data_IF_625464564332
#
_entry.id   IF_625464564332
#
_cell.length_a   1.000
_cell.length_b   1.000
_cell.length_c   1.000
_cell.angle_alpha   90.00
_cell.angle_beta   90.00
_cell.angle_gamma   90.00
#
_symmetry.space_group_name_H-M   'P 1'
#
loop_
_entity.id
_entity.type
_entity.pdbx_description
1 polymer ?
#
# COMPACT_ATOMS: atom_id res chain seq x y z
N UNK A 1 -15.71 4.11 16.54
CA UNK A 1 -15.28 3.14 15.11
C UNK A 1 -13.61 3.07 15.11
N UNK A 2 -13.43 4.45 15.14
CA UNK A 2 -11.72 4.95 13.73
C UNK A 2 -11.05 4.22 14.89
N UNK A 3 -10.82 4.19 16.56
CA UNK A 3 -9.84 3.85 17.54
C UNK A 3 -9.62 2.40 17.47
N UNK A 4 -10.76 1.82 17.38
CA UNK A 4 -10.86 0.16 17.36
C UNK A 4 -10.23 -0.43 16.14
N UNK A 5 -10.65 0.38 14.75
CA UNK A 5 -9.72 0.33 13.79
C UNK A 5 -8.55 0.33 13.63
N UNK A 6 -7.88 1.71 14.36
CA UNK A 6 -6.53 1.81 14.24
C UNK A 6 -5.73 0.01 15.34
N UNK A 7 -6.60 0.28 16.27
CA UNK A 7 -5.73 -0.93 17.54
C UNK A 7 -6.13 -2.07 16.18
N UNK A 8 -6.95 -2.21 15.50
CA UNK A 8 -6.74 -3.92 14.82
C UNK A 8 -5.50 -4.09 13.81
N UNK A 9 -5.43 -2.81 13.07
CA UNK A 9 -4.06 -2.52 12.25
C UNK A 9 -3.11 -2.84 12.90
N UNK A 10 -2.55 -2.28 14.63
CA UNK A 10 -1.45 -2.22 15.25
C UNK A 10 -1.55 -3.96 15.90
N UNK A 11 -2.34 -4.55 15.71
CA UNK A 11 -2.54 -5.89 16.28
C UNK A 11 -2.38 -6.89 15.48
N UNK A 12 -2.52 -6.54 14.27
CA UNK A 12 -2.87 -7.10 12.65
C UNK A 12 -0.95 -7.34 12.35
N UNK A 13 -0.58 -6.29 12.64
CA UNK A 13 0.68 -6.28 12.24
C UNK A 13 1.98 -6.97 13.31
N UNK A 14 1.69 -7.00 14.60
CA UNK A 14 2.29 -7.74 15.80
C UNK A 14 2.06 -9.01 15.16
N UNK A 15 0.74 -10.00 14.16
CA UNK A 15 1.08 -11.26 14.24
C UNK A 15 -0.70 -11.75 14.61
N UNK A 16 -1.66 -10.96 15.68
CA UNK A 16 -2.10 -11.01 16.32
C UNK A 16 -3.69 -11.40 15.06
N UNK A 17 -3.59 -11.95 14.19
CA UNK A 17 -4.60 -11.93 13.19
C UNK A 17 -6.04 -11.86 13.59
N UNK A 18 -6.45 -13.14 14.17
CA UNK A 18 -8.04 -13.36 14.91
C UNK A 18 -8.01 -12.67 15.75
N UNK A 19 -7.37 -11.32 16.84
CA UNK A 19 -7.79 -10.35 17.67
C UNK A 19 -7.74 -9.23 16.85
N UNK A 20 -7.22 -8.61 16.09
CA UNK A 20 -7.41 -7.45 14.60
C UNK A 20 -8.88 -7.86 14.48
N UNK A 21 -9.33 -9.11 13.73
CA UNK A 21 -10.30 -9.17 12.48
C UNK A 21 -11.56 -9.17 13.85
N UNK A 22 -11.73 -9.85 14.87
CA UNK A 22 -12.35 -9.36 15.90
C UNK A 22 -13.03 -7.75 15.92
N UNK A 23 -11.80 -6.97 16.44
CA UNK A 23 -11.60 -5.52 16.62
C UNK A 23 -12.09 -4.82 15.30
N UNK A 24 -11.85 -5.63 14.10
CA UNK A 24 -11.89 -4.93 12.87
C UNK A 24 -14.21 -4.75 12.96
N UNK A 25 -14.65 -6.33 13.14
CA UNK A 25 -15.83 -6.51 12.80
C UNK A 25 -16.63 -5.22 13.75
N UNK A 26 -16.14 -5.02 15.44
CA UNK A 26 -16.83 -4.13 16.06
C UNK A 26 -16.32 -2.91 15.56
N UNK A 27 -15.75 -2.88 14.74
CA UNK A 27 -15.81 -1.10 14.13
C UNK A 27 -16.30 -1.14 13.36
N UNK A 28 -16.49 -2.15 12.62
CA UNK A 28 -17.58 -2.26 11.09
C UNK A 28 -19.61 -1.98 11.98
N UNK A 29 -19.40 -2.76 12.92
CA UNK A 29 -20.83 -2.70 13.25
C UNK A 29 -21.20 -1.59 13.92
N UNK A 30 -20.81 -0.75 14.69
CA UNK A 30 -20.77 0.61 14.79
C UNK A 30 -20.82 1.56 13.94
N UNK A 31 -20.06 1.19 12.46
CA UNK A 31 -20.46 2.26 11.33
C UNK A 31 -21.49 1.72 10.60
N UNK A 32 -21.94 0.60 10.58
CA UNK A 32 -23.09 0.31 9.89
C UNK A 32 -24.45 0.96 10.44
N UNK A 33 -24.32 1.17 11.89
CA UNK A 33 -25.30 1.34 12.75
C UNK A 33 -25.41 3.12 12.49
N UNK A 34 -24.41 4.01 12.61
CA UNK A 34 -24.21 5.41 11.57
C UNK A 34 -24.90 5.20 10.26
N UNK A 35 -24.23 4.33 9.94
CA UNK A 35 -25.16 3.95 8.30
C UNK A 35 -26.80 4.17 8.07
N UNK A 36 -26.95 3.76 8.88
CA UNK A 36 -28.59 2.94 9.09
C UNK A 36 -29.46 4.09 9.79
N UNK A 37 -28.54 5.35 10.83
CA UNK A 37 -29.28 5.82 11.54
C UNK A 37 -29.35 7.64 10.43
N UNK A 38 -28.02 7.44 9.62
CA UNK A 38 -27.72 8.40 8.73
C UNK A 38 -27.31 7.95 7.92
N UNK A 39 -27.62 7.53 6.71
CA UNK A 39 -27.11 7.12 5.75
C UNK A 39 -26.46 8.30 4.63
N UNK A 40 -26.22 9.57 5.02
CA UNK A 40 -25.55 10.44 4.12
C UNK A 40 -24.38 10.98 4.84
N UNK A 41 -24.19 10.21 6.32
CA UNK A 41 -23.15 10.25 6.61
C UNK A 41 -21.74 9.56 6.19
N UNK A 42 -21.17 9.98 4.85
CA UNK A 42 -20.18 9.10 3.81
C UNK A 42 -19.23 9.03 4.57
N UNK A 43 -18.44 9.36 5.43
CA UNK A 43 -17.34 8.97 5.80
C UNK A 43 -17.05 7.88 6.86
N UNK A 44 -18.33 6.90 6.95
CA UNK A 44 -18.52 5.65 7.85
C UNK A 44 -18.58 4.58 6.29
N UNK A 45 -18.46 5.42 4.87
CA UNK A 45 -18.32 3.67 3.93
C UNK A 45 -16.88 3.69 4.12
N UNK A 46 -16.37 4.60 4.08
CA UNK A 46 -14.57 4.56 4.14
C UNK A 46 -14.07 2.85 4.93
N UNK A 47 -14.51 2.93 6.10
CA UNK A 47 -14.41 2.20 7.02
C UNK A 47 -15.42 0.53 6.74
N UNK A 48 -16.68 0.65 6.54
CA UNK A 48 -17.53 -0.71 6.30
C UNK A 48 -17.30 -0.74 4.98
N UNK A 49 -16.76 0.10 3.63
CA UNK A 49 -16.31 -0.78 2.19
C UNK A 49 -14.78 -1.15 2.48
N UNK A 50 -14.04 -0.22 2.88
CA UNK A 50 -12.88 -1.30 3.26
C UNK A 50 -12.64 -2.74 4.05
N UNK A 51 -13.72 -2.67 5.17
CA UNK A 51 -13.50 -4.06 5.65
C UNK A 51 -14.26 -5.07 4.50
N UNK A 52 -15.64 -4.59 4.14
CA UNK A 52 -16.27 -5.47 2.69
C UNK A 52 -14.91 -6.39 1.49
N UNK A 53 -14.50 -5.12 1.25
CA UNK A 53 -13.48 -5.32 0.41
C UNK A 53 -12.31 -6.79 0.79
N UNK A 54 -11.47 -5.93 2.02
CA UNK A 54 -10.51 -6.90 2.14
C UNK A 54 -10.79 -8.12 3.39
N UNK A 55 -12.35 -8.52 3.52
CA UNK A 55 -12.61 -9.64 3.92
C UNK A 55 -12.81 -10.30 2.80
N UNK A 56 -13.34 -9.97 1.97
CA UNK A 56 -13.65 -10.85 0.93
C UNK A 56 -12.45 -11.03 -0.10
N UNK A 57 -11.88 -10.22 0.14
CA UNK A 57 -10.00 -10.68 -0.92
C UNK A 57 -10.13 -11.88 0.04
N UNK A 58 -9.64 -11.87 1.31
CA UNK A 58 -8.93 -12.88 1.76
C UNK A 58 -9.49 -13.92 2.22
N UNK A 59 -10.81 -14.20 2.21
CA UNK A 59 -12.01 -15.66 2.43
C UNK A 59 -12.63 -16.13 0.93
N UNK A 60 -11.98 -15.49 -0.30
CA UNK A 60 -12.09 -15.71 -1.88
C UNK A 60 -11.84 -17.12 -1.95
N UNK A 61 -10.88 -17.90 -1.21
CA UNK A 61 -10.84 -19.27 -1.46
C UNK A 61 -11.99 -20.35 -0.97
N UNK A 62 -12.67 -19.61 0.70
CA UNK A 62 -14.02 -19.42 1.12
C UNK A 62 -15.24 -19.56 0.65
N UNK A 63 -14.96 -18.68 -0.96
CA UNK A 63 -16.33 -18.36 -1.29
C UNK A 63 -17.77 -19.32 -2.02
N UNK A 64 -17.31 -20.95 -1.54
CA UNK A 64 -18.21 -21.77 -1.66
C UNK A 64 -19.05 -21.88 -0.41
N UNK A 65 -18.81 -21.21 0.84
CA UNK A 65 -19.47 -21.52 2.00
C UNK A 65 -20.81 -20.23 2.23
N UNK A 66 -21.62 -20.35 2.39
CA UNK A 66 -22.79 -19.29 2.43
C UNK A 66 -22.91 -18.98 3.34
N UNK A 67 -21.45 -18.38 3.65
CA UNK A 67 -21.21 -17.34 4.57
C UNK A 67 -20.57 -16.08 4.19
N UNK A 68 -19.69 -16.53 3.06
CA UNK A 68 -18.39 -16.00 2.29
C UNK A 68 -18.64 -15.20 0.95
N UNK A 69 -19.78 -14.81 0.58
CA UNK A 69 -20.32 -13.90 -0.33
C UNK A 69 -19.18 -12.89 -0.49
N UNK A 70 -18.97 -12.70 -1.96
CA UNK A 70 -17.89 -11.95 -2.25
C UNK A 70 -18.66 -10.10 -2.42
N UNK A 71 -18.04 -9.30 -1.44
CA UNK A 71 -18.67 -7.96 -1.19
C UNK A 71 -17.23 -7.33 -1.64
N UNK A 72 -16.31 -7.69 -2.83
CA UNK A 72 -15.98 -6.88 -3.22
C UNK A 72 -16.10 -5.88 -3.76
N UNK A 73 -17.38 -5.56 -4.99
CA UNK A 73 -17.77 -4.79 -6.05
C UNK A 73 -18.64 -3.74 -4.39
N UNK A 74 -19.47 -4.18 -4.11
CA UNK A 74 -20.21 -3.02 -2.33
C UNK A 74 -19.00 -2.64 -1.97
N UNK A 75 -17.96 -3.18 -1.66
CA UNK A 75 -17.12 -2.69 -0.93
C UNK A 75 -16.45 -1.37 -1.69
N UNK A 76 -16.03 -1.72 -2.82
CA UNK A 76 -15.55 -0.36 -4.13
C UNK A 76 -16.65 0.51 -4.04
N UNK A 77 -18.13 0.41 -3.91
CA UNK A 77 -19.05 1.34 -3.89
C UNK A 77 -19.20 2.40 -3.38
N UNK A 78 -19.14 1.52 -1.83
CA UNK A 78 -19.03 2.14 -0.29
C UNK A 78 -17.61 3.25 -0.69
N UNK A 79 -16.78 2.80 -0.76
CA UNK A 79 -15.15 3.70 -0.79
C UNK A 79 -15.47 4.61 -1.51
N UNK A 80 -15.82 4.85 -3.12
CA UNK A 80 -16.22 5.73 -3.92
C UNK A 80 -17.44 6.49 -3.41
N UNK A 81 -17.94 5.85 -2.55
CA UNK A 81 -18.58 7.10 -1.98
C UNK A 81 -18.35 8.16 -1.04
N UNK A 82 -17.53 7.53 0.02
CA UNK A 82 -16.70 8.31 0.83
C UNK A 82 -15.55 9.45 0.17
N UNK A 83 -15.44 8.47 -1.36
CA UNK A 83 -14.16 9.00 -1.86
C UNK A 83 -15.15 11.19 -2.47
N UNK A 84 -16.17 10.43 -3.38
CA UNK A 84 -16.63 11.85 -3.39
C UNK A 84 -17.78 12.36 -2.67
N UNK A 85 -18.54 12.45 -1.74
CA UNK A 85 -19.37 12.86 -0.67
C UNK A 85 -18.32 13.25 0.60
N UNK A 86 -17.88 12.65 1.30
CA UNK A 86 -17.19 12.02 2.24
C UNK A 86 -16.14 13.83 2.50
N UNK A 87 -16.57 14.06 3.92
CA UNK A 87 -16.12 15.33 4.35
C UNK A 87 -14.62 14.98 5.04
N UNK A 88 -14.42 14.07 5.59
CA UNK A 88 -13.38 14.24 6.00
C UNK A 88 -12.48 13.00 5.76
N UNK A 89 -12.90 12.26 4.93
CA UNK A 89 -12.39 10.50 4.68
C UNK A 89 -11.75 10.55 2.72
N UNK A 90 -12.22 12.04 2.27
CA UNK A 90 -12.08 11.78 0.84
C UNK A 90 -10.73 11.35 0.42
N UNK A 91 -9.65 11.87 1.26
CA UNK A 91 -8.50 11.83 0.52
C UNK A 91 -7.91 9.93 0.39
N UNK A 92 -8.13 9.96 2.18
CA UNK A 92 -8.14 8.32 2.44
C UNK A 92 -8.88 7.41 1.64
N UNK A 93 -9.85 7.52 1.42
CA UNK A 93 -10.56 6.57 0.06
C UNK A 93 -10.49 6.90 -0.88
N UNK A 94 -9.69 7.70 -1.51
CA UNK A 94 -9.07 7.81 -2.50
C UNK A 94 -8.01 7.21 -2.70
N UNK A 95 -6.98 7.54 -1.36
CA UNK A 95 -5.76 6.44 -1.44
C UNK A 95 -6.02 4.53 -1.56
N UNK A 96 -7.44 4.58 -0.21
CA UNK A 96 -7.81 3.48 -0.32
C UNK A 96 -8.18 2.40 -1.37
N UNK A 97 -8.90 3.28 -2.50
CA UNK A 97 -9.18 2.71 -4.28
C UNK A 97 -7.65 2.57 -4.88
N UNK A 98 -6.85 3.12 -4.93
CA UNK A 98 -6.10 3.19 -5.33
C UNK A 98 -4.84 2.08 -4.83
N UNK A 99 -5.09 1.53 -3.40
CA UNK A 99 -4.46 0.07 -3.61
C UNK A 99 -5.42 -0.99 -3.63
N UNK A 100 -6.60 -0.33 -3.48
CA UNK A 100 -7.76 -1.90 -4.28
C UNK A 100 -7.04 -2.07 -5.29
N UNK A 101 -6.93 -1.14 -6.47
CA UNK A 101 -6.57 -1.34 -7.71
C UNK A 101 -5.40 -1.97 -8.11
N UNK A 102 -4.43 -1.68 -7.66
CA UNK A 102 -3.08 -2.21 -7.35
C UNK A 102 -3.45 -3.49 -7.03
N UNK A 103 -3.94 -3.84 -5.57
CA UNK A 103 -4.64 -5.40 -5.81
C UNK A 103 -5.23 -6.23 -7.08
N UNK A 104 -6.32 -5.80 -7.23
CA UNK A 104 -7.16 -5.80 -8.38
C UNK A 104 -6.47 -5.83 -9.82
N UNK A 105 -5.05 -5.46 -9.84
CA UNK A 105 -4.22 -5.44 -10.94
C UNK A 105 -5.07 -4.20 -12.04
N UNK A 106 -5.91 -3.57 -11.41
CA UNK A 106 -6.35 -2.43 -12.32
C UNK A 106 -5.30 -1.27 -12.18
N UNK A 107 -4.01 -1.27 -12.74
CA UNK A 107 -3.04 -0.49 -12.54
C UNK A 107 -3.41 0.98 -13.28
N UNK A 108 -4.20 1.34 -14.44
CA UNK A 108 -4.49 2.59 -15.18
C UNK A 108 -5.48 3.47 -13.45
N UNK A 109 -6.49 2.68 -12.96
CA UNK A 109 -6.91 3.14 -12.16
C UNK A 109 -6.14 3.36 -11.13
N UNK A 110 -5.59 2.87 -10.26
CA UNK A 110 -4.73 2.68 -9.46
C UNK A 110 -3.85 4.05 -9.54
N UNK A 111 -3.59 3.92 -11.02
CA UNK A 111 -2.57 5.63 -11.35
C UNK A 111 -3.77 6.72 -11.09
N UNK A 112 -4.77 6.68 -11.64
CA UNK A 112 -5.29 7.54 -11.80
C UNK A 112 -6.19 8.17 -10.29
N UNK A 113 -6.08 7.48 -9.34
CA UNK A 113 -6.68 7.62 -8.35
C UNK A 113 -5.33 8.29 -7.13
N UNK A 114 -4.10 7.65 -6.91
CA UNK A 114 -2.88 8.65 -7.20
C UNK A 114 -2.85 9.97 -7.55
N UNK A 115 -2.83 9.88 -8.62
CA UNK A 115 -2.63 11.25 -9.74
C UNK A 115 -3.36 12.26 -9.17
N UNK A 116 -4.71 12.27 -9.16
CA UNK A 116 -5.76 13.58 -8.61
C UNK A 116 -5.19 13.68 -7.31
N UNK A 117 -5.02 12.37 -6.11
CA UNK A 117 -4.75 12.89 -5.05
C UNK A 117 -3.59 13.86 -4.58
N UNK A 118 -2.10 13.45 -5.75
CA UNK A 118 -1.22 14.10 -6.22
C UNK A 118 -1.14 15.67 -6.82
N UNK A 119 -2.49 16.08 -7.60
CA UNK A 119 -2.61 17.30 -8.26
C UNK A 119 -3.18 17.94 -6.81
N UNK A 120 -3.66 17.88 -5.91
CA UNK A 120 -3.93 18.39 -4.36
C UNK A 120 -2.61 18.48 -3.55
N UNK A 121 -2.19 17.75 -3.85
CA UNK A 121 -1.09 17.59 -2.79
C UNK A 121 0.29 17.28 -3.73
N UNK A 122 1.15 18.11 -4.38
CA UNK A 122 2.05 17.44 -5.14
C UNK A 122 3.41 16.52 -5.02
N UNK A 123 3.49 16.84 -3.57
CA UNK A 123 4.39 15.70 -2.89
C UNK A 123 4.41 15.22 -2.05
N UNK A 124 2.85 14.41 -1.32
CA UNK A 124 2.61 13.94 -0.60
C UNK A 124 2.60 12.45 -0.61
N UNK A 125 3.60 11.93 0.02
CA UNK A 125 4.11 10.58 0.12
C UNK A 125 2.82 9.45 0.13
N UNK A 126 1.98 9.93 1.08
CA UNK A 126 -0.02 9.35 0.91
C UNK A 126 -0.08 8.82 -0.49
N UNK A 127 0.17 9.47 -1.60
CA UNK A 127 -0.39 9.24 -2.95
C UNK A 127 0.86 9.03 -3.94
N UNK A 128 2.29 9.38 -3.18
CA UNK A 128 3.59 8.98 -4.61
C UNK A 128 3.39 7.12 -4.18
N UNK A 129 3.31 6.78 -3.04
CA UNK A 129 3.53 5.31 -2.95
C UNK A 129 2.65 4.46 -3.55
N UNK A 130 1.36 4.53 -3.58
CA UNK A 130 0.40 3.75 -4.42
C UNK A 130 0.80 4.01 -5.94
N UNK A 131 0.97 5.06 -6.39
CA UNK A 131 1.56 5.30 -7.66
C UNK A 131 2.69 5.07 -8.18
N UNK A 132 3.94 4.85 -7.54
CA UNK A 132 4.78 4.30 -8.17
C UNK A 132 5.37 2.50 -7.97
N UNK A 133 3.69 1.88 -6.75
CA UNK A 133 3.64 0.68 -7.11
C UNK A 133 2.62 0.01 -8.12
N UNK A 134 1.89 1.17 -8.41
CA UNK A 134 0.77 1.01 -9.51
C UNK A 134 1.71 0.70 -10.96
N UNK A 135 2.65 1.95 -11.19
CA UNK A 135 3.50 2.47 -12.33
C UNK A 135 4.77 1.04 -12.63
N UNK A 136 5.24 0.53 -11.53
CA UNK A 136 6.39 -0.90 -11.33
C UNK A 136 5.34 -1.73 -12.14
N UNK A 137 4.59 -2.15 -10.84
CA UNK A 137 3.32 -3.21 -11.47
C UNK A 137 2.77 -2.85 -12.82
N UNK A 138 2.42 -2.22 -13.22
CA UNK A 138 2.19 -1.34 -14.75
C UNK A 138 3.36 -2.30 -15.42
N UNK A 139 4.45 -2.38 -15.12
CA UNK A 139 6.24 -2.25 -16.23
C UNK A 139 6.51 -1.25 -16.81
N UNK A 140 6.12 0.33 -16.23
CA UNK A 140 6.47 1.35 -16.26
C UNK A 140 7.56 1.82 -15.35
N UNK A 141 9.05 1.38 -15.62
CA UNK A 141 9.59 1.36 -14.59
C UNK A 141 10.18 2.53 -14.68
N UNK A 142 9.86 3.24 -16.05
CA UNK A 142 10.60 4.74 -16.43
C UNK A 142 9.93 5.78 -15.13
N UNK A 143 8.28 5.48 -15.34
CA UNK A 143 7.48 6.32 -14.71
C UNK A 143 7.82 6.30 -12.96
N UNK A 144 7.62 4.90 -12.73
CA UNK A 144 8.26 4.05 -11.17
C UNK A 144 9.49 4.90 -10.80
N UNK A 145 10.51 4.69 -11.40
CA UNK A 145 11.90 5.30 -11.17
C UNK A 145 11.67 7.01 -10.65
N UNK A 146 10.92 7.25 -11.33
CA UNK A 146 11.14 8.91 -11.24
C UNK A 146 9.68 9.10 -9.72
N UNK A 147 8.76 8.54 -9.80
CA UNK A 147 8.17 8.65 -8.51
C UNK A 147 8.80 8.04 -7.43
N UNK A 148 9.60 7.03 -7.64
CA UNK A 148 10.34 6.71 -6.20
C UNK A 148 11.65 7.32 -5.94
N UNK A 149 12.20 7.80 -6.70
CA UNK A 149 13.49 8.52 -6.67
C UNK A 149 12.97 10.16 -5.80
N UNK A 150 11.81 10.62 -5.87
CA UNK A 150 10.98 11.64 -5.40
C UNK A 150 10.83 11.28 -3.91
N UNK A 151 10.17 10.38 -3.75
CA UNK A 151 9.86 9.34 -2.34
C UNK A 151 11.18 9.57 -1.92
N UNK A 152 12.27 8.43 -2.06
CA UNK A 152 13.34 8.27 -1.68
C UNK A 152 13.89 10.09 -1.10
N UNK A 153 14.04 10.71 -1.98
CA UNK A 153 14.43 12.40 -1.51
C UNK A 153 13.53 12.83 0.04
N UNK A 154 12.73 12.77 -0.13
CA UNK A 154 11.59 12.98 0.76
C UNK A 154 12.04 11.65 2.37
N UNK A 155 11.85 10.72 2.18
CA UNK A 155 12.48 9.47 3.25
C UNK A 155 13.40 10.59 3.23
N UNK A 156 14.60 10.73 3.35
CA UNK A 156 15.89 10.48 3.07
C UNK A 156 16.28 12.04 4.16
N UNK A 157 15.39 13.19 3.91
CA UNK A 157 15.29 14.15 4.45
C UNK A 157 14.93 14.40 5.65
N UNK A 158 14.25 13.31 6.12
CA UNK A 158 13.39 13.25 7.97
C UNK A 158 14.55 13.22 8.94
N UNK A 159 13.92 14.04 9.57
CA UNK A 159 15.18 13.97 11.02
C UNK A 159 15.14 12.61 11.71
N UNK A 160 13.75 11.92 11.51
CA UNK A 160 13.47 10.71 11.84
C UNK A 160 13.79 9.33 10.74
N UNK A 161 14.62 8.78 10.39
CA UNK A 161 14.42 7.48 9.18
C UNK A 161 15.26 6.65 10.42
N UNK A 162 14.47 5.20 10.51
CA UNK A 162 14.50 4.10 11.06
C UNK A 162 14.91 2.88 9.63
N UNK A 163 15.47 3.79 8.83
CA UNK A 163 16.19 2.53 7.66
C UNK A 163 15.10 2.22 6.66
N UNK A 164 13.67 1.77 7.19
CA UNK A 164 12.87 0.75 6.71
C UNK A 164 12.20 1.41 5.31
N UNK A 165 11.56 2.26 5.16
CA UNK A 165 11.34 3.34 4.01
C UNK A 165 12.56 3.20 3.40
N UNK A 166 13.79 3.87 3.10
CA UNK A 166 14.87 3.99 2.48
C UNK A 166 15.34 2.86 2.26
N UNK A 167 15.43 1.53 2.90
CA UNK A 167 15.70 0.43 2.17
C UNK A 167 14.52 0.05 1.40
N UNK A 168 13.33 -0.29 1.92
CA UNK A 168 12.17 -0.55 0.78
C UNK A 168 12.40 0.12 -1.13
N UNK A 169 13.14 1.59 -1.04
CA UNK A 169 12.97 2.39 -2.17
C UNK A 169 13.87 2.24 -2.66
N UNK A 170 15.51 1.87 -2.42
CA UNK A 170 16.55 1.50 -2.65
C UNK A 170 16.58 0.20 -3.39
N UNK A 171 15.38 -0.45 -2.89
CA UNK A 171 15.30 -2.01 -3.28
C UNK A 171 14.60 -2.07 -4.97
N UNK A 172 13.44 -1.08 -4.56
CA UNK A 172 12.32 -0.68 -6.08
C UNK A 172 13.30 -0.03 -7.40
N UNK A 173 13.94 1.04 -6.74
CA UNK A 173 14.83 1.79 -7.58
C UNK A 173 15.64 1.08 -8.33
N UNK A 174 16.73 0.16 -7.47
CA UNK A 174 17.56 -0.97 -8.55
C UNK A 174 16.55 -1.86 -9.10
N UNK A 175 15.43 -1.86 -8.73
CA UNK A 175 14.90 -3.27 -9.89
C UNK A 175 14.57 -2.49 -10.81
N UNK A 176 13.95 -0.98 -11.03
CA UNK A 176 13.55 -0.42 -12.10
C UNK A 176 14.70 0.11 -13.02
N UNK A 177 16.23 0.17 -12.56
CA UNK A 177 17.04 0.30 -13.23
C UNK A 177 17.37 -1.09 -13.90
N UNK A 178 17.53 -2.16 -13.16
CA UNK A 178 17.31 -3.68 -13.77
C UNK A 178 17.38 -3.89 -15.06
N UNK A 179 15.31 -3.60 -14.74
CA UNK A 179 14.42 -3.88 -15.88
C UNK A 179 14.79 -2.94 -17.07
N UNK A 180 15.75 -1.41 -16.58
CA UNK A 180 15.44 -0.47 -18.16
C UNK A 180 17.15 -0.90 -18.29
N UNK A 181 17.96 -1.48 -18.10
CA UNK A 181 19.24 -2.36 -18.32
C UNK A 181 20.16 -1.62 -18.13
N UNK A 182 20.13 -0.74 -16.83
CA UNK A 182 20.82 0.35 -16.12
C UNK A 182 22.26 -0.56 -14.87
N UNK A 183 22.63 -1.69 -15.25
CA UNK A 183 23.14 -2.69 -14.63
C UNK A 183 24.15 -1.94 -13.54
N UNK A 184 24.90 -0.99 -14.00
CA UNK A 184 25.43 -0.37 -12.97
C UNK A 184 24.59 0.51 -12.06
N UNK A 185 23.74 1.11 -12.23
CA UNK A 185 23.13 1.77 -11.47
C UNK A 185 22.08 0.74 -10.38
N UNK A 186 21.56 -0.06 -11.34
CA UNK A 186 20.73 -1.15 -10.32
C UNK A 186 21.81 -1.74 -9.57
N UNK A 187 23.06 -2.04 -9.59
CA UNK A 187 23.90 -2.78 -8.54
C UNK A 187 24.23 -1.77 -7.70
N UNK A 188 24.74 -0.43 -7.93
CA UNK A 188 24.43 0.87 -6.28
C UNK A 188 23.57 0.44 -5.50
N UNK A 189 22.42 0.54 -6.32
CA UNK A 189 21.28 1.07 -5.33
C UNK A 189 21.04 -0.58 -4.70
N UNK A 190 21.23 -1.85 -5.24
CA UNK A 190 21.21 -2.94 -4.83
C UNK A 190 22.00 -3.08 -3.33
N UNK A 191 23.12 -2.31 -3.97
CA UNK A 191 24.61 -2.65 -2.36
C UNK A 191 23.84 -1.98 -1.55
N UNK A 192 23.45 -0.50 -2.19
CA UNK A 192 23.19 0.45 -1.03
C UNK A 192 21.85 -0.11 -0.06
N UNK A 193 21.23 -1.27 -0.24
CA UNK A 193 20.04 -1.75 0.55
C UNK A 193 20.61 -2.43 1.70
N UNK A 194 22.30 -3.19 1.84
CA UNK A 194 22.68 -3.94 2.44
C UNK A 194 24.01 -2.49 3.65
N UNK A 195 23.70 -1.96 3.54
CA UNK A 195 24.42 -1.02 3.95
C UNK A 195 23.62 0.31 4.80
N UNK A 196 22.41 0.32 4.74
CA UNK A 196 21.67 1.47 5.39
C UNK A 196 21.27 1.07 6.90
N UNK A 197 21.47 1.69 7.43
CA UNK A 197 21.38 1.64 9.02
C UNK A 197 20.02 1.62 9.43
N UNK A 198 19.06 0.32 9.40
CA UNK A 198 18.13 -0.04 10.17
C UNK A 198 17.68 -0.44 11.65
N UNK A 199 16.75 0.27 12.31
CA UNK A 199 16.38 0.39 13.40
C UNK A 199 15.88 -1.18 14.00
N UNK A 200 16.58 -1.64 15.37
CA UNK A 200 16.34 -3.19 15.67
C UNK A 200 14.95 -3.55 15.03
N UNK A 201 14.17 -2.61 15.28
CA UNK A 201 11.94 -3.34 15.11
C UNK A 201 11.83 -3.24 14.06
N UNK A 202 12.55 -2.90 12.82
CA UNK A 202 12.71 -3.37 11.61
C UNK A 202 12.94 -4.65 11.14
N UNK A 203 14.43 -4.82 11.32
CA UNK A 203 15.50 -5.31 11.10
C UNK A 203 14.28 -7.03 10.12
N UNK A 204 13.32 -7.64 11.13
CA UNK A 204 13.06 -8.99 11.01
C UNK A 204 12.04 -8.35 9.68
N UNK A 205 11.71 -7.69 9.51
CA UNK A 205 10.67 -6.81 8.53
C UNK A 205 11.59 -7.09 6.78
N UNK A 206 12.71 -6.30 7.21
CA UNK A 206 13.99 -6.45 6.47
C UNK A 206 14.77 -7.64 5.70
N UNK A 207 14.15 -8.59 6.53
CA UNK A 207 14.72 -10.09 5.82
C UNK A 207 14.37 -10.11 4.36
N UNK A 208 13.41 -10.06 4.15
CA UNK A 208 13.24 -10.73 2.69
C UNK A 208 13.57 -9.24 1.91
N UNK A 209 13.73 -8.29 1.90
CA UNK A 209 13.93 -7.22 1.27
C UNK A 209 15.89 -6.99 1.15
N UNK A 210 16.70 -7.35 1.84
CA UNK A 210 18.21 -8.12 1.51
C UNK A 210 18.29 -9.12 0.67
N UNK A 211 17.38 -9.85 0.84
CA UNK A 211 17.65 -11.23 0.38
C UNK A 211 16.81 -11.02 -1.33
N UNK A 212 16.31 -10.13 -1.54
CA UNK A 212 15.75 -9.54 -2.67
C UNK A 212 17.18 -8.88 -3.42
N UNK A 213 18.11 -7.98 -2.85
CA UNK A 213 18.61 -7.26 -3.08
C UNK A 213 19.70 -8.37 -3.83
N UNK A 214 20.49 -9.00 -2.94
CA UNK A 214 21.43 -10.30 -2.93
C UNK A 214 21.32 -10.69 -4.13
N UNK A 215 19.80 -11.33 -4.31
CA UNK A 215 19.36 -11.67 -5.64
C UNK A 215 19.80 -11.18 -6.89
N UNK A 216 19.10 -9.58 -6.86
CA UNK A 216 19.30 -9.25 -7.43
C UNK A 216 20.38 -9.06 -8.03
N UNK A 217 21.80 -8.28 -7.34
CA UNK A 217 23.12 -8.50 -7.18
C UNK A 217 23.68 -9.38 -8.01
N UNK A 218 23.12 -10.93 -7.53
CA UNK A 218 23.43 -12.31 -8.33
C UNK A 218 23.18 -11.89 -9.97
N UNK A 219 21.29 -11.36 -10.15
CA UNK A 219 21.46 -11.80 -11.60
C UNK A 219 22.24 -10.81 -12.45
N UNK A 220 22.29 -9.57 -11.53
CA UNK A 220 23.33 -8.43 -12.25
C UNK A 220 25.00 -9.27 -13.19
N UNK A 221 25.79 -9.87 -11.93
CA UNK A 221 26.92 -10.71 -12.13
C UNK A 221 26.52 -11.50 -13.42
N UNK A 222 25.69 -12.31 -13.65
CA UNK A 222 25.39 -12.98 -14.13
C UNK A 222 25.14 -12.97 -16.13
N UNK A 223 24.55 -11.32 -16.05
CA UNK A 223 24.25 -11.06 -17.09
C UNK A 223 25.44 -9.94 -18.01
N UNK A 224 26.26 -10.13 -17.35
CA UNK A 224 27.85 -9.90 -18.01
C UNK A 224 28.50 -10.92 -18.47
N UNK A 225 28.61 -12.25 -17.92
CA UNK A 225 28.96 -13.30 -18.83
C UNK A 225 28.62 -13.62 -20.06
#
# INVERSE_FOLDING_TARGET
ASALAYKSFQIAREGKIIKGLSLALQAVNRLDEIVAQDSSFYDAYLGTGSYLYWRSYLTRHLAWLPFFHDQRATGIAQIEKACHNGLLSRWAALSNLAWIYIQEKDYDKAIECAQHGLNSFPTSRFFLWPLGDAQFHKKDFAAALATYSALLKSVIAEKHNNGYNETVLNLKIATCHFELGDLVTAQQYAQRVRTIAAAGEVKKRLKEKYAAADHLLDRIRHSDE
#
